data_IF_646397429210
#
_entry.id   IF_646397429210
#
_cell.length_a   1.000
_cell.length_b   1.000
_cell.length_c   1.000
_cell.angle_alpha   90.00
_cell.angle_beta   90.00
_cell.angle_gamma   90.00
#
_symmetry.space_group_name_H-M   'P 1'
#
loop_
_entity.id
_entity.type
_entity.pdbx_description
1 polymer ?
#
# COMPACT_ATOMS: atom_id res chain seq x y z
N UNK A 1 25.43 15.00 -14.47
CA UNK A 1 25.70 13.98 -13.43
C UNK A 1 24.90 12.33 -14.20
N UNK A 2 25.82 12.50 -15.11
CA UNK A 2 25.20 11.02 -15.90
C UNK A 2 25.86 10.32 -17.25
N UNK A 3 27.14 10.49 -15.94
CA UNK A 3 28.80 9.74 -16.39
C UNK A 3 28.95 8.09 -15.86
N UNK A 4 28.01 8.19 -14.68
CA UNK A 4 28.06 6.54 -14.55
C UNK A 4 27.89 5.31 -15.67
N UNK A 5 28.55 4.32 -16.00
CA UNK A 5 28.05 3.53 -16.99
C UNK A 5 26.53 2.23 -16.67
N UNK A 6 27.17 2.55 -14.91
CA UNK A 6 25.85 1.98 -14.48
C UNK A 6 24.57 2.31 -14.73
N UNK A 7 24.50 3.97 -14.59
CA UNK A 7 23.34 4.67 -14.91
C UNK A 7 23.11 4.62 -16.14
N UNK A 8 23.62 4.37 -17.08
CA UNK A 8 23.71 4.62 -19.07
C UNK A 8 22.77 3.13 -19.45
N UNK A 9 23.53 2.00 -18.39
CA UNK A 9 22.99 0.64 -18.67
C UNK A 9 21.00 0.49 -18.43
N UNK A 10 21.08 0.84 -17.04
CA UNK A 10 19.48 0.98 -16.27
C UNK A 10 18.87 2.14 -17.00
N UNK A 11 19.84 2.88 -18.47
CA UNK A 11 18.84 4.14 -18.50
C UNK A 11 18.17 3.49 -19.78
N UNK A 12 19.21 2.62 -20.86
CA UNK A 12 19.16 2.04 -21.63
C UNK A 12 18.92 0.78 -21.71
N UNK A 13 18.46 0.10 -20.77
CA UNK A 13 17.93 -1.32 -20.36
C UNK A 13 16.30 -1.39 -19.48
N UNK A 14 15.48 -2.07 -19.83
CA UNK A 14 14.37 -1.91 -19.12
C UNK A 14 14.25 -2.80 -17.53
N UNK A 15 15.26 -2.90 -17.74
CA UNK A 15 15.51 -3.95 -16.21
C UNK A 15 15.10 -3.25 -15.12
N UNK A 16 14.95 -1.75 -14.60
CA UNK A 16 14.15 -1.94 -13.46
C UNK A 16 12.64 -1.80 -13.46
N UNK A 17 11.67 -1.20 -14.45
CA UNK A 17 10.60 -1.30 -14.34
C UNK A 17 9.96 -2.77 -14.86
N UNK A 18 10.74 -3.17 -15.54
CA UNK A 18 10.26 -5.00 -15.88
C UNK A 18 10.42 -5.45 -14.56
N UNK A 19 11.40 -5.50 -13.61
CA UNK A 19 11.87 -6.21 -12.65
C UNK A 19 10.66 -5.60 -11.34
N UNK A 20 10.34 -4.29 -11.04
CA UNK A 20 9.43 -3.95 -10.22
C UNK A 20 7.77 -4.43 -11.11
N UNK A 21 7.82 -4.72 -12.23
CA UNK A 21 6.10 -5.48 -12.73
C UNK A 21 6.30 -6.67 -12.11
N UNK A 22 7.40 -7.51 -12.16
CA UNK A 22 7.44 -8.84 -12.11
C UNK A 22 7.05 -9.26 -10.25
N UNK A 23 7.97 -8.43 -9.64
CA UNK A 23 7.98 -8.59 -8.15
C UNK A 23 6.27 -7.88 -7.57
N UNK A 24 5.97 -6.93 -7.95
CA UNK A 24 4.90 -6.39 -7.79
C UNK A 24 3.26 -7.55 -7.71
N UNK A 25 3.65 -7.83 -9.18
CA UNK A 25 2.55 -9.40 -9.76
C UNK A 25 2.51 -10.17 -9.10
N UNK A 26 3.82 -10.88 -8.68
CA UNK A 26 4.21 -12.09 -7.42
C UNK A 26 3.58 -11.53 -6.20
N UNK A 27 3.74 -9.95 -5.49
CA UNK A 27 3.04 -10.00 -4.24
C UNK A 27 1.85 -9.86 -4.15
N UNK A 28 0.98 -10.41 -5.37
CA UNK A 28 -0.67 -10.37 -5.35
C UNK A 28 -0.80 -11.74 -4.80
N UNK A 29 0.22 -12.55 -4.78
CA UNK A 29 0.02 -14.14 -4.18
C UNK A 29 -0.05 -13.65 -2.61
N UNK A 30 1.29 -13.52 -1.95
CA UNK A 30 1.07 -13.27 -0.48
C UNK A 30 -0.65 -12.70 -0.06
N UNK A 31 -0.58 -11.73 -0.57
CA UNK A 31 -1.96 -10.96 -0.62
C UNK A 31 -3.14 -11.76 -0.58
N UNK A 32 -3.94 -12.57 -1.84
CA UNK A 32 -4.96 -13.27 -1.62
C UNK A 32 -4.65 -14.30 -0.58
N UNK A 33 -3.52 -15.25 -0.51
CA UNK A 33 -2.97 -16.10 0.87
C UNK A 33 -3.69 -15.48 1.99
N UNK A 34 -3.29 -14.67 1.96
CA UNK A 34 -3.40 -13.47 3.68
C UNK A 34 -5.08 -12.78 4.17
N UNK A 35 -5.81 -12.68 2.84
CA UNK A 35 -7.10 -12.22 2.35
C UNK A 35 -7.74 -13.93 2.53
N UNK A 36 -7.63 -14.72 2.15
CA UNK A 36 -8.23 -15.98 2.21
C UNK A 36 -8.12 -16.32 3.65
N UNK A 37 -6.96 -16.48 4.35
CA UNK A 37 -6.31 -16.64 5.37
C UNK A 37 -7.37 -16.14 6.62
N UNK A 38 -7.37 -14.74 6.46
CA UNK A 38 -8.15 -14.01 7.33
C UNK A 38 -9.36 -14.03 7.75
N UNK A 39 -9.89 -14.73 6.20
CA UNK A 39 -11.58 -15.11 5.85
C UNK A 39 -11.94 -16.50 6.56
N UNK A 40 -10.44 -17.45 6.59
CA UNK A 40 -11.18 -19.11 6.82
C UNK A 40 -11.06 -19.58 8.84
N UNK A 41 -9.92 -18.45 8.90
CA UNK A 41 -9.40 -18.52 10.39
C UNK A 41 -10.61 -17.66 11.61
N UNK A 42 -9.99 -18.41 12.53
CA UNK A 42 -11.23 -18.12 13.53
C UNK A 42 -10.59 -16.59 14.42
N UNK A 43 -10.40 -15.62 13.72
CA UNK A 43 -10.00 -14.18 14.03
C UNK A 43 -11.33 -13.84 14.65
N UNK A 44 -10.88 -12.45 15.69
CA UNK A 44 -12.12 -11.77 16.13
C UNK A 44 -12.30 -10.80 14.85
N UNK A 45 -13.66 -10.57 15.10
CA UNK A 45 -14.30 -9.41 13.95
C UNK A 45 -13.31 -8.41 13.45
N UNK A 46 -12.90 -7.23 14.51
CA UNK A 46 -12.35 -6.28 14.65
C UNK A 46 -10.79 -6.72 13.46
N UNK A 47 -10.19 -7.62 14.16
CA UNK A 47 -8.60 -7.46 13.54
C UNK A 47 -8.91 -8.20 12.38
N UNK A 48 -10.29 -9.13 11.70
CA UNK A 48 -10.38 -9.74 10.64
C UNK A 48 -10.43 -8.48 9.56
N UNK A 49 -11.45 -7.58 9.79
CA UNK A 49 -11.88 -6.23 9.05
C UNK A 49 -10.17 -5.12 9.07
N UNK A 50 -9.60 -4.76 9.98
CA UNK A 50 -8.42 -4.28 9.88
C UNK A 50 -7.46 -5.20 9.44
N UNK A 51 -7.24 -6.40 8.89
CA UNK A 51 -6.35 -7.80 7.95
C UNK A 51 -6.85 -7.43 6.79
N UNK A 52 -7.97 -7.69 6.67
CA UNK A 52 -8.78 -7.57 4.79
C UNK A 52 -8.58 -6.02 4.37
N UNK A 53 -8.68 -4.92 5.29
CA UNK A 53 -8.67 -3.33 4.54
C UNK A 53 -6.72 -3.13 4.15
N UNK A 54 -6.38 -3.65 5.42
CA UNK A 54 -5.14 -3.47 5.28
C UNK A 54 -4.63 -4.24 3.82
N UNK A 55 -4.49 -5.38 3.82
CA UNK A 55 -4.16 -6.20 2.59
C UNK A 55 -4.46 -5.50 1.44
N UNK A 56 -5.85 -5.07 1.37
CA UNK A 56 -6.52 -4.87 -0.08
C UNK A 56 -5.49 -3.13 -0.18
N UNK A 57 -5.79 -2.24 1.03
CA UNK A 57 -4.65 -1.13 0.72
C UNK A 57 -3.25 -1.73 0.39
N UNK A 58 -2.37 -2.44 0.47
CA UNK A 58 -1.08 -2.72 -0.18
C UNK A 58 -1.50 -3.30 -1.53
N UNK A 59 -2.60 -4.10 -1.94
CA UNK A 59 -2.90 -4.13 -3.26
C UNK A 59 -2.61 -3.12 -4.17
N UNK A 60 -3.54 -2.33 -3.32
CA UNK A 60 -3.76 -0.72 -4.41
C UNK A 60 -2.62 0.14 -4.48
N UNK A 61 -1.68 -0.11 -3.51
CA UNK A 61 0.06 0.05 -3.26
C UNK A 61 0.55 -0.31 -4.47
N UNK A 62 0.85 -1.82 -5.04
CA UNK A 62 1.04 -2.63 -5.88
C UNK A 62 0.85 -2.13 -7.14
N UNK A 63 -0.51 -2.06 -7.27
CA UNK A 63 -0.93 -1.53 -8.81
C UNK A 63 -0.63 -0.35 -8.91
N UNK A 64 -0.49 1.18 -8.20
CA UNK A 64 0.00 1.82 -8.74
C UNK A 64 1.15 2.18 -8.75
N UNK A 65 2.20 1.26 -8.28
CA UNK A 65 3.28 0.60 -8.47
C UNK A 65 3.76 0.18 -9.75
N UNK A 66 2.97 -0.79 -10.37
CA UNK A 66 3.01 -0.89 -11.71
C UNK A 66 2.43 -0.30 -12.60
N UNK A 67 1.28 0.55 -12.20
CA UNK A 67 1.53 2.21 -12.99
C UNK A 67 2.83 2.78 -12.99
N UNK A 68 3.35 3.16 -12.28
CA UNK A 68 4.44 3.71 -12.28
C UNK A 68 5.86 3.10 -13.05
N UNK A 69 5.46 2.14 -12.85
CA UNK A 69 6.86 1.16 -14.12
C UNK A 69 6.25 1.10 -15.52
N UNK A 70 5.01 1.24 -15.73
CA UNK A 70 4.58 0.97 -16.81
C UNK A 70 5.03 2.44 -18.01
N UNK A 71 4.64 3.28 -16.79
CA UNK A 71 5.04 4.99 -17.11
C UNK A 71 6.45 4.89 -17.38
N UNK A 72 7.56 4.31 -17.15
CA UNK A 72 8.78 4.52 -16.86
C UNK A 72 9.14 3.31 -18.39
N UNK A 73 8.29 2.23 -18.55
CA UNK A 73 8.72 1.70 -19.95
C UNK A 73 8.63 2.45 -21.06
N UNK A 74 7.12 3.40 -21.14
CA UNK A 74 6.92 4.67 -21.68
C UNK A 74 7.64 5.45 -22.08
N UNK A 75 8.18 6.01 -21.57
CA UNK A 75 9.29 7.17 -21.61
C UNK A 75 10.21 7.03 -22.67
N UNK A 76 10.29 8.24 -23.49
CA UNK A 76 10.73 8.68 -24.80
C UNK A 76 12.59 8.73 -24.14
N UNK A 77 12.99 9.54 -23.03
CA UNK A 77 14.04 9.55 -22.45
C UNK A 77 15.19 8.73 -22.17
N UNK A 78 14.19 7.44 -21.42
CA UNK A 78 14.78 6.37 -21.34
C UNK A 78 14.10 5.48 -20.04
N UNK A 79 14.61 4.58 -19.46
CA UNK A 79 13.71 3.65 -18.23
C UNK A 79 13.48 3.92 -17.05
N UNK A 80 14.82 5.12 -17.19
CA UNK A 80 14.70 6.13 -15.69
C UNK A 80 14.51 7.42 -15.84
N UNK A 81 13.36 7.95 -15.17
CA UNK A 81 12.96 9.14 -15.40
C UNK A 81 13.92 10.25 -14.90
N UNK A 82 13.85 11.10 -15.83
CA UNK A 82 14.85 12.19 -14.88
C UNK A 82 14.29 13.48 -14.44
N UNK A 83 12.82 13.21 -14.50
CA UNK A 83 12.17 14.47 -13.66
C UNK A 83 10.62 13.79 -13.12
N UNK A 84 10.25 14.00 -11.96
CA UNK A 84 9.00 13.52 -11.20
C UNK A 84 7.62 14.07 -12.14
N UNK A 85 7.85 15.33 -12.78
CA UNK A 85 6.53 16.11 -12.84
C UNK A 85 6.22 15.34 -14.24
N UNK A 86 6.79 15.22 -15.40
CA UNK A 86 7.01 14.75 -16.53
C UNK A 86 6.74 12.86 -16.93
N UNK A 87 5.39 12.21 -17.05
CA UNK A 87 4.48 13.17 -17.55
C UNK A 87 3.30 13.75 -16.67
N UNK A 88 2.84 14.44 -16.12
CA UNK A 88 2.06 15.35 -15.45
C UNK A 88 1.33 13.89 -14.13
N UNK A 89 0.93 12.71 -15.33
CA UNK A 89 0.08 11.74 -14.15
C UNK A 89 1.04 10.96 -13.24
N UNK A 90 2.32 11.22 -13.57
CA UNK A 90 3.40 10.35 -12.32
C UNK A 90 3.42 11.21 -11.30
N UNK A 91 3.16 12.64 -10.90
CA UNK A 91 3.47 12.87 -10.04
C UNK A 91 1.95 12.71 -9.30
N UNK A 92 0.92 12.39 -9.52
CA UNK A 92 -0.21 11.96 -9.30
C UNK A 92 -0.35 10.41 -8.75
N UNK A 93 0.72 9.56 -9.66
CA UNK A 93 0.66 8.53 -9.13
C UNK A 93 1.56 8.27 -7.82
N UNK A 94 2.34 9.35 -8.08
CA UNK A 94 3.41 9.10 -6.59
C UNK A 94 2.75 10.07 -5.38
N UNK A 95 1.76 10.83 -5.54
CA UNK A 95 1.09 10.97 -4.62
C UNK A 95 -0.56 9.91 -4.22
N UNK A 96 -0.80 9.23 -4.74
CA UNK A 96 -1.31 8.20 -4.26
C UNK A 96 -0.61 7.16 -3.91
N UNK A 97 0.60 6.69 -4.22
CA UNK A 97 1.33 6.05 -3.54
C UNK A 97 1.58 6.21 -2.04
N UNK A 98 2.09 7.52 -2.10
CA UNK A 98 2.61 7.88 -0.67
C UNK A 98 1.38 7.51 0.30
N UNK A 99 0.06 7.75 -0.34
CA UNK A 99 -1.42 8.10 0.41
C UNK A 99 -1.64 7.11 0.76
N UNK A 100 -1.48 5.58 -0.10
CA UNK A 100 -1.94 4.21 0.35
C UNK A 100 -0.96 3.98 1.38
N UNK A 101 0.03 4.06 0.95
CA UNK A 101 1.54 3.63 1.96
C UNK A 101 1.22 4.15 3.20
N UNK A 102 1.35 5.08 3.37
CA UNK A 102 0.65 6.00 4.91
C UNK A 102 -0.62 5.50 5.45
N UNK A 103 -1.57 5.42 4.53
CA UNK A 103 -2.69 4.60 5.01
C UNK A 103 -2.84 3.28 5.53
N UNK A 104 -2.11 2.40 4.36
CA UNK A 104 -1.79 0.87 5.12
C UNK A 104 -0.54 0.83 6.65
N UNK A 105 0.04 1.96 6.63
CA UNK A 105 1.24 1.71 7.82
C UNK A 105 0.22 1.95 8.96
N UNK A 106 -0.98 3.19 8.89
CA UNK A 106 -1.72 3.42 10.11
C UNK A 106 -2.35 2.34 10.52
N UNK A 107 -2.86 1.58 9.61
CA UNK A 107 -3.29 0.20 9.99
C UNK A 107 -2.45 -1.59 10.73
N UNK A 108 -1.32 -1.01 10.65
CA UNK A 108 0.07 -1.78 11.26
C UNK A 108 -0.24 -1.36 12.32
N UNK A 109 -0.16 0.01 12.68
CA UNK A 109 -0.90 0.46 14.45
C UNK A 109 -1.78 0.17 14.84
N UNK A 110 -2.85 0.15 14.38
CA UNK A 110 -4.41 0.19 14.70
C UNK A 110 -4.09 -1.78 15.04
N UNK A 111 -3.80 -2.57 14.47
CA UNK A 111 -3.26 -3.62 14.41
C UNK A 111 -2.75 -4.25 15.53
N UNK A 112 -1.43 -3.14 16.11
CA UNK A 112 -0.74 -3.24 17.12
C UNK A 112 -1.53 -3.24 18.16
N UNK A 113 -2.65 -2.48 18.55
CA UNK A 113 -3.04 -1.31 18.99
C UNK A 113 -4.35 -2.17 20.08
N UNK A 114 -5.06 -2.50 18.93
CA UNK A 114 -5.81 -4.08 18.99
C UNK A 114 -5.20 -5.46 19.61
N UNK A 115 -4.00 -5.83 19.25
CA UNK A 115 -3.48 -6.77 20.09
C UNK A 115 -3.08 -6.93 21.25
N UNK A 116 -2.19 -5.57 21.43
CA UNK A 116 -2.58 -4.85 23.11
C UNK A 116 -4.01 -4.96 23.55
N UNK A 117 -4.74 -4.45 23.18
CA UNK A 117 -6.37 -4.58 23.87
C UNK A 117 -6.59 -5.98 24.44
N UNK A 118 -6.54 -6.66 23.14
CA UNK A 118 -6.78 -8.36 23.66
C UNK A 118 -6.07 -9.06 24.73
N UNK A 119 -4.92 -8.69 24.81
CA UNK A 119 -3.75 -8.97 25.57
C UNK A 119 -3.88 -8.62 26.98
N UNK A 120 -4.19 -7.22 27.45
CA UNK A 120 -4.37 -6.18 28.82
C UNK A 120 -5.93 -6.18 29.35
N UNK A 121 -6.93 -6.38 28.19
CA UNK A 121 -8.10 -6.66 28.59
C UNK A 121 -9.14 -7.93 28.42
N UNK A 122 -8.79 -9.31 28.30
CA UNK A 122 -9.34 -10.23 27.03
C UNK A 122 -10.47 -10.44 27.47
N UNK A 123 -11.01 -10.35 28.52
CA UNK A 123 -12.73 -10.36 28.85
C UNK A 123 -13.32 -9.25 28.27
N UNK A 124 -13.08 -7.90 28.90
CA UNK A 124 -13.70 -6.44 27.93
C UNK A 124 -13.63 -7.09 26.29
N UNK A 125 -12.60 -7.18 25.83
CA UNK A 125 -11.99 -7.02 24.16
C UNK A 125 -13.29 -8.35 23.70
N UNK A 126 -13.64 -9.22 24.42
CA UNK A 126 -14.40 -10.19 24.06
C UNK A 126 -15.95 -10.35 24.07
N UNK A 127 -16.03 -9.17 25.00
CA UNK A 127 -17.59 -8.93 24.96
C UNK A 127 -17.60 -7.54 24.27
N UNK A 128 -17.32 -6.64 23.95
CA UNK A 128 -17.55 -5.31 23.15
C UNK A 128 -17.90 -5.45 22.09
N UNK A 129 -18.81 -5.20 21.82
CA UNK A 129 -19.81 -5.46 20.12
C UNK A 129 -19.44 -4.25 19.25
N UNK A 130 -18.87 -3.31 20.33
CA UNK A 130 -19.09 -1.69 19.80
C UNK A 130 -17.52 -1.52 18.69
N UNK A 131 -16.96 -2.30 18.37
CA UNK A 131 -15.42 -1.89 17.74
C UNK A 131 -15.74 -1.63 16.35
N UNK A 132 -16.29 -2.27 15.53
CA UNK A 132 -16.70 -2.32 13.99
C UNK A 132 -16.87 -0.77 13.45
N UNK A 133 -17.96 -0.08 14.40
CA UNK A 133 -18.41 1.25 14.06
C UNK A 133 -17.27 2.30 14.36
N UNK A 134 -16.78 2.61 15.07
CA UNK A 134 -15.51 3.14 15.62
C UNK A 134 -14.28 3.03 14.06
N UNK A 135 -14.05 1.86 14.28
CA UNK A 135 -13.11 1.44 13.26
C UNK A 135 -13.28 1.43 11.57
N UNK A 136 -14.59 1.44 10.99
CA UNK A 136 -15.29 2.40 10.00
C UNK A 136 -15.03 3.66 9.63
N UNK A 137 -15.52 4.26 11.16
CA UNK A 137 -15.28 5.80 11.12
C UNK A 137 -13.59 6.28 10.90
N UNK A 138 -13.23 5.45 11.75
CA UNK A 138 -11.31 5.80 11.78
C UNK A 138 -11.14 5.55 10.08
N UNK A 139 -11.18 4.62 9.94
CA UNK A 139 -11.31 4.27 8.13
C UNK A 139 -11.25 5.66 7.53
N UNK A 140 -13.09 6.16 7.44
CA UNK A 140 -13.17 7.58 6.86
C UNK A 140 -12.35 8.68 7.01
N UNK A 141 -12.46 8.80 8.51
CA UNK A 141 -11.56 9.59 8.95
C UNK A 141 -9.84 10.00 8.49
N UNK A 142 -9.09 8.67 8.48
CA UNK A 142 -8.13 8.67 7.93
C UNK A 142 -7.25 8.86 6.18
N UNK A 143 -8.62 8.66 5.51
CA UNK A 143 -8.89 8.85 4.07
C UNK A 143 -9.45 10.13 3.92
N UNK A 144 -10.36 10.76 4.48
CA UNK A 144 -10.16 12.26 4.50
C UNK A 144 -9.04 12.96 4.62
N UNK A 145 -8.67 13.13 5.90
CA UNK A 145 -7.42 13.69 5.99
C UNK A 145 -5.92 13.38 5.39
N UNK A 146 -5.96 12.95 5.17
CA UNK A 146 -4.77 12.39 3.91
C UNK A 146 -5.01 13.26 2.64
N UNK A 147 -6.34 13.25 1.98
CA UNK A 147 -6.70 14.36 1.07
C UNK A 147 -6.30 15.48 1.05
N UNK A 148 -6.76 15.60 2.74
CA UNK A 148 -6.30 17.23 3.27
C UNK A 148 -5.12 17.84 3.14
N UNK A 149 -3.92 17.18 3.30
CA UNK A 149 -2.73 17.25 3.27
C UNK A 149 -1.55 17.19 1.85
N UNK A 150 -2.06 16.92 0.79
CA UNK A 150 -2.01 17.23 -0.51
C UNK A 150 -2.41 18.12 -1.12
N UNK A 151 -3.27 19.39 -0.99
CA UNK A 151 -3.35 20.01 -1.37
C UNK A 151 -2.65 21.32 -0.70
#
# INVERSE_FOLDING_TARGET
>A
MTDGVLFAFFNENPVIPVTVIIVNVLAFIPIICLLYIANVAPLHSNCRYILCIWSMGFGVVFVVTCALAKLDLENATGYMPLDMYEPHIRFELYQWHVMCTTFCSSFEIALSLERMLAIVHPRHYHFSGMAWKTLAILTLFLVCLQKYKLQ
#
